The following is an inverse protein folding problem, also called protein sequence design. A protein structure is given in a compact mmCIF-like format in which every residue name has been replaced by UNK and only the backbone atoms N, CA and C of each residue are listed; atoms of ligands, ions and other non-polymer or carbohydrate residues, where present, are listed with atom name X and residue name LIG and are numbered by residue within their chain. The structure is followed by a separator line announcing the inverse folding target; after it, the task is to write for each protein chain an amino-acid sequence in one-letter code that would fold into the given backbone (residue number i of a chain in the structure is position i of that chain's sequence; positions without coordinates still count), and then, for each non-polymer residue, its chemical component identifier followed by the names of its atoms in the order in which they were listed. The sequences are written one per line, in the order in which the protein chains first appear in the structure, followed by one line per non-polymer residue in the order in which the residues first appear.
data_IF_877921697161
#
_entry.id   IF_877921697161
#
_cell.length_a   1.000
_cell.length_b   1.000
_cell.length_c   1.000
_cell.angle_alpha   90.00
_cell.angle_beta   90.00
_cell.angle_gamma   90.00
#
_symmetry.space_group_name_H-M   'P 1'
#
loop_
_entity.id
_entity.type
_entity.pdbx_description
1 polymer ?
#
# COMPACT_ATOMS: atom_id res chain seq x y z
N UNK A 1 -13.09 7.89 18.99
CA UNK A 1 -12.46 7.65 17.85
C UNK A 1 -11.79 5.80 17.55
N UNK A 2 -12.58 4.87 16.82
CA UNK A 2 -12.00 3.99 17.05
C UNK A 2 -10.95 3.61 15.83
N UNK A 3 -9.54 3.27 15.85
CA UNK A 3 -8.72 3.97 15.41
C UNK A 3 -9.03 1.79 14.46
N UNK A 4 -9.27 2.02 13.25
CA UNK A 4 -9.15 0.38 12.68
C UNK A 4 -7.93 0.14 11.87
N UNK A 5 -7.36 -0.21 13.07
CA UNK A 5 -6.01 -1.03 12.38
C UNK A 5 -5.88 -1.76 11.63
N UNK A 6 -5.84 -1.41 10.42
CA UNK A 6 -5.90 -2.57 9.08
C UNK A 6 -4.90 -3.54 9.48
N UNK A 7 -5.10 -4.54 10.04
CA UNK A 7 -3.89 -5.57 10.58
C UNK A 7 -4.65 -6.96 9.54
N UNK A 8 -3.45 -7.31 8.93
CA UNK A 8 -3.88 -8.56 8.41
C UNK A 8 -3.66 -9.55 9.78
N UNK A 9 -4.68 -10.08 10.39
CA UNK A 9 -4.31 -10.82 11.54
C UNK A 9 -4.17 -12.34 11.35
N UNK A 10 -3.41 -12.86 10.49
CA UNK A 10 -2.83 -14.10 10.48
C UNK A 10 -1.34 -14.60 10.87
N UNK A 11 -1.14 -16.14 11.47
CA UNK A 11 -0.11 -16.62 11.36
C UNK A 11 0.91 -16.88 10.05
N UNK A 12 -0.38 -16.57 9.17
CA UNK A 12 0.24 -17.24 7.48
C UNK A 12 1.53 -16.32 7.24
N UNK A 13 1.94 -16.72 6.07
CA UNK A 13 3.65 -16.44 5.37
C UNK A 13 2.99 -16.63 3.77
N UNK A 14 3.32 -15.66 3.26
CA UNK A 14 2.93 -15.52 1.90
C UNK A 14 4.09 -15.19 0.85
N UNK A 15 3.99 -16.62 -0.04
CA UNK A 15 5.22 -15.86 -1.26
C UNK A 15 5.15 -14.61 -2.01
N UNK A 16 3.59 -14.37 -2.40
CA UNK A 16 3.70 -12.89 -3.02
C UNK A 16 2.16 -12.43 -2.58
N UNK A 17 2.77 -11.00 -2.47
CA UNK A 17 1.15 -10.18 -2.11
C UNK A 17 0.76 -9.43 -3.59
N UNK A 18 0.07 -9.48 -4.23
CA UNK A 18 -0.50 -8.12 -5.29
C UNK A 18 -1.94 -7.72 -5.36
N UNK A 19 -2.09 -5.82 -4.93
CA UNK A 19 -2.88 -5.41 -5.12
C UNK A 19 -3.00 -4.48 -6.26
N UNK A 20 -3.96 -5.07 -7.07
CA UNK A 20 -4.52 -4.01 -8.20
C UNK A 20 -4.97 -2.96 -7.51
N UNK A 21 -4.96 -1.77 -8.07
CA UNK A 21 -5.47 -0.61 -7.96
C UNK A 21 -6.21 -0.50 -6.53
N UNK A 22 -5.77 -0.71 -5.73
CA UNK A 22 -5.99 -0.51 -3.76
C UNK A 22 -5.56 0.42 -3.24
N UNK A 23 -3.68 0.42 -3.37
CA UNK A 23 -3.51 1.57 -2.61
C UNK A 23 -3.10 3.15 -2.76
N UNK A 24 -3.95 3.28 -4.23
CA UNK A 24 -4.21 4.68 -4.38
C UNK A 24 -5.22 5.46 -3.43
N UNK A 25 -6.09 4.34 -3.23
CA UNK A 25 -7.13 5.14 -2.07
C UNK A 25 -7.16 5.45 -0.87
N UNK A 26 -5.38 4.79 -0.39
CA UNK A 26 -4.90 4.61 1.04
C UNK A 26 -4.43 6.59 1.28
N UNK A 27 -4.24 7.17 2.12
CA UNK A 27 -3.30 7.95 2.55
C UNK A 27 -2.28 7.71 2.80
N UNK A 28 -1.09 8.68 2.03
CA UNK A 28 0.13 7.78 2.71
C UNK A 28 0.84 7.28 3.93
N UNK A 29 0.03 7.73 4.76
CA UNK A 29 0.31 7.21 6.22
C UNK A 29 -0.38 5.64 6.38
N UNK A 30 -1.65 5.19 5.74
CA UNK A 30 -2.35 4.38 5.93
C UNK A 30 -1.76 3.25 4.68
N UNK A 31 -1.37 4.11 3.96
CA UNK A 31 -0.32 3.07 3.12
C UNK A 31 1.01 2.39 3.37
N UNK A 32 2.01 3.41 4.06
CA UNK A 32 2.96 3.03 4.98
C UNK A 32 2.72 1.86 6.24
N UNK A 33 1.43 2.05 6.67
CA UNK A 33 1.01 0.68 7.55
C UNK A 33 0.78 -0.09 6.98
N UNK A 34 0.12 0.10 5.99
CA UNK A 34 -0.29 -1.55 5.05
C UNK A 34 0.90 -1.96 4.62
N UNK A 35 1.58 -1.51 4.01
CA UNK A 35 3.09 -2.02 3.28
C UNK A 35 4.01 -2.63 4.61
N UNK A 36 3.78 -1.96 5.92
CA UNK A 36 4.65 -2.43 6.86
C UNK A 36 4.05 -4.35 7.66
N UNK A 37 2.32 -3.78 7.49
CA UNK A 37 1.77 -5.51 7.51
C UNK A 37 2.14 -6.16 6.97
N UNK A 38 2.06 -6.22 5.86
CA UNK A 38 2.42 -6.66 4.36
C UNK A 38 3.48 -7.25 4.78
N UNK A 39 4.65 -6.83 4.99
CA UNK A 39 6.13 -6.79 5.16
C UNK A 39 5.92 -8.32 6.40
N UNK A 40 5.58 -8.42 7.35
CA UNK A 40 5.46 -9.19 8.11
C UNK A 40 5.57 -10.03 7.49
N UNK A 41 3.99 -10.39 6.90
CA UNK A 41 3.46 -11.85 6.71
C UNK A 41 4.08 -12.44 4.93
N UNK A 42 4.80 -11.76 4.24
CA UNK A 42 5.75 -11.74 3.57
C UNK A 42 6.90 -12.78 4.05
N UNK A 43 7.30 -13.68 3.22
CA UNK A 43 8.01 -14.72 3.52
C UNK A 43 9.08 -13.99 3.20
N UNK A 44 10.57 -14.55 3.64
CA UNK A 44 12.11 -13.97 3.22
C UNK A 44 11.96 -14.18 1.75
N UNK A 45 12.36 -13.07 1.18
CA UNK A 45 12.59 -13.50 -0.29
C UNK A 45 11.20 -12.97 -1.11
N UNK A 46 9.96 -13.24 -0.52
CA UNK A 46 8.90 -13.12 -1.14
C UNK A 46 8.44 -11.62 -1.62
N UNK A 47 7.63 -11.59 -3.04
CA UNK A 47 7.30 -10.50 -3.73
C UNK A 47 5.99 -9.67 -3.50
N UNK A 48 5.89 -8.32 -3.31
CA UNK A 48 5.09 -7.11 -2.96
C UNK A 48 4.65 -6.85 -4.40
N UNK A 49 4.14 -6.44 -5.46
CA UNK A 49 3.27 -6.20 -6.76
C UNK A 49 2.15 -4.98 -6.60
N UNK A 50 2.67 -4.02 -6.61
CA UNK A 50 1.47 -3.29 -6.98
C UNK A 50 1.20 -2.24 -7.52
N UNK A 51 -0.29 -1.96 -8.47
CA UNK A 51 -0.33 -1.35 -9.05
C UNK A 51 -1.07 0.21 -8.54
N UNK A 52 -0.17 1.58 -8.82
CA UNK A 52 -0.83 2.80 -8.68
C UNK A 52 -0.88 3.65 -9.80
N UNK A 53 -1.72 4.39 -9.71
CA UNK A 53 -1.73 5.59 -11.10
C UNK A 53 -0.62 6.43 -10.82
N UNK A 54 -0.35 7.03 -12.00
CA UNK A 54 0.49 8.23 -12.43
C UNK A 54 0.23 8.99 -12.38
N UNK A 55 1.19 10.01 -11.58
CA UNK A 55 1.11 11.26 -11.30
C UNK A 55 1.65 11.74 -10.00
N UNK A 56 1.36 13.39 -9.81
CA UNK A 56 2.21 13.60 -8.34
C UNK A 56 1.37 15.08 -7.24
N UNK A 57 -0.31 14.45 -7.74
CA UNK A 57 -1.18 14.88 -7.25
C UNK A 57 -2.13 14.03 -5.89
N UNK A 58 -2.97 14.56 -5.73
CA UNK A 58 -3.99 13.99 -4.65
C UNK A 58 -5.34 14.55 -5.03
N UNK A 59 -6.49 13.99 -5.42
CA UNK A 59 -7.95 14.12 -6.03
C UNK A 59 -9.20 13.20 -5.27
N UNK A 60 -10.19 14.31 -5.00
CA UNK A 60 -10.92 13.61 -4.45
C UNK A 60 -12.41 13.73 -5.64
N UNK A 61 -12.91 12.51 -5.71
CA UNK A 61 -13.63 11.83 -6.75
C UNK A 61 -15.18 10.76 -5.63
N UNK A 62 -16.14 11.66 -6.19
CA UNK A 62 -17.41 10.84 -5.58
C UNK A 62 -16.90 10.85 -4.12
N UNK A 63 -16.42 11.53 -3.43
CA UNK A 63 -15.72 11.44 -1.66
C UNK A 63 -15.51 10.04 -1.54
N UNK A 64 -14.12 9.93 -3.00
CA UNK A 64 -12.94 9.00 -2.66
C UNK A 64 -11.55 9.46 -2.72
N UNK A 65 -10.40 9.28 -1.90
CA UNK A 65 -9.36 9.73 -1.83
C UNK A 65 -8.89 8.86 -3.00
N UNK A 66 -7.85 9.89 -3.90
CA UNK A 66 -6.84 9.63 -4.85
C UNK A 66 -5.53 10.17 -4.91
N UNK A 67 -4.78 9.27 -4.10
CA UNK A 67 -3.48 9.45 -4.57
C UNK A 67 -2.44 8.99 -5.79
N UNK A 68 -1.98 9.90 -6.72
CA UNK A 68 -1.09 9.51 -7.55
C UNK A 68 0.37 9.53 -7.35
N UNK A 69 1.15 9.24 -7.95
CA UNK A 69 2.57 8.68 -7.97
C UNK A 69 3.56 8.13 -9.16
N UNK A 70 4.90 9.21 -9.11
CA UNK A 70 5.59 9.25 -10.28
C UNK A 70 6.47 8.06 -9.41
N UNK A 71 7.68 7.50 -10.60
CA UNK A 71 8.27 6.56 -10.43
C UNK A 71 9.45 7.31 -9.61
N UNK A 72 9.46 8.39 -9.37
CA UNK A 72 10.90 8.52 -7.74
C UNK A 72 9.86 8.42 -6.40
N UNK A 73 8.79 8.86 -6.45
CA UNK A 73 8.15 8.60 -5.07
C UNK A 73 7.59 6.92 -5.06
N UNK A 74 7.87 6.41 -5.81
CA UNK A 74 7.46 4.58 -5.99
C UNK A 74 8.98 4.04 -5.71
N UNK A 75 9.84 4.51 -5.44
CA UNK A 75 11.79 4.27 -5.12
C UNK A 75 11.11 4.19 -4.44
N UNK A 76 11.34 5.36 -2.95
CA UNK A 76 10.86 6.01 -2.04
C UNK A 76 9.84 4.70 -0.90
N UNK A 77 9.11 4.64 -1.56
CA UNK A 77 8.03 3.10 -1.37
C UNK A 77 8.76 1.94 -1.15
N UNK A 78 9.17 2.02 -2.27
CA UNK A 78 10.04 0.55 -2.49
C UNK A 78 11.28 0.00 -1.69
N UNK A 79 11.51 0.79 -1.09
CA UNK A 79 13.04 0.81 -0.68
C UNK A 79 12.77 0.53 1.21
N UNK A 80 11.44 0.51 1.88
CA UNK A 80 11.11 0.60 2.99
C UNK A 80 11.76 -0.87 3.17
#
# INVERSE_FOLDING_TARGET
MTTVRDMMDTDRQFDAIYLNKVLYHATREQRRQSLETQQRVLRSGGFALHSFWHGNYDEEMYGLHFAYYNEEQLRVIAEL
#
